data_IF_551950437161
#
_entry.id   IF_551950437161
#
_cell.length_a   1.000
_cell.length_b   1.000
_cell.length_c   1.000
_cell.angle_alpha   90.00
_cell.angle_beta   90.00
_cell.angle_gamma   90.00
#
_symmetry.space_group_name_H-M   'P 1'
#
loop_
_entity.id
_entity.type
_entity.pdbx_description
1 polymer ?
#
# COMPACT_ATOMS: atom_id res chain seq x y z
N UNK A 1 -22.29 -4.45 -14.60
CA UNK A 1 -22.04 -4.32 -13.65
C UNK A 1 -21.93 -2.61 -13.16
N UNK A 2 -23.02 -2.41 -11.84
CA UNK A 2 -22.69 -0.52 -11.77
C UNK A 2 -21.36 -0.63 -10.98
N UNK A 3 -20.46 0.59 -11.58
CA UNK A 3 -19.06 0.51 -10.51
C UNK A 3 -18.90 0.90 -9.64
N UNK A 4 -17.92 0.56 -9.07
CA UNK A 4 -17.89 1.21 -6.98
C UNK A 4 -18.26 2.59 -7.31
N UNK A 5 -18.90 3.01 -6.14
CA UNK A 5 -19.03 4.54 -6.04
C UNK A 5 -17.84 5.05 -5.80
N UNK A 6 -17.11 4.62 -4.86
CA UNK A 6 -15.69 5.06 -4.40
C UNK A 6 -14.27 5.17 -5.64
N UNK A 7 -15.15 4.23 -6.55
CA UNK A 7 -13.92 3.84 -7.93
C UNK A 7 -13.15 5.20 -8.00
N UNK A 8 -13.69 6.36 -8.36
CA UNK A 8 -13.17 7.93 -8.82
C UNK A 8 -12.24 8.47 -7.58
N UNK A 9 -12.87 8.43 -6.74
CA UNK A 9 -12.48 9.06 -5.12
C UNK A 9 -10.64 8.42 -4.78
N UNK A 10 -11.03 6.73 -4.66
CA UNK A 10 -9.84 6.19 -4.78
C UNK A 10 -8.96 5.85 -5.90
N UNK A 11 -9.31 6.12 -7.32
CA UNK A 11 -8.52 6.79 -8.05
C UNK A 11 -7.28 7.57 -8.25
N UNK A 12 -8.20 9.25 -6.89
CA UNK A 12 -7.65 10.19 -7.23
C UNK A 12 -6.25 9.87 -6.29
N UNK A 13 -7.01 9.10 -4.84
CA UNK A 13 -5.52 9.02 -4.11
C UNK A 13 -4.55 8.42 -4.88
N UNK A 14 -5.38 6.83 -5.41
CA UNK A 14 -3.80 6.25 -5.96
C UNK A 14 -2.71 7.62 -6.97
N UNK A 15 -3.63 7.96 -7.54
CA UNK A 15 -2.37 9.09 -8.14
C UNK A 15 -1.84 9.97 -7.66
N UNK A 16 -2.19 10.35 -6.41
CA UNK A 16 -1.74 11.69 -5.34
C UNK A 16 -0.56 10.53 -4.96
N UNK A 17 -0.78 9.44 -4.51
CA UNK A 17 0.40 8.54 -3.74
C UNK A 17 1.56 8.64 -4.62
N UNK A 18 1.34 8.10 -5.95
CA UNK A 18 2.35 8.13 -6.88
C UNK A 18 3.21 9.10 -7.02
N UNK A 19 2.40 10.75 -6.72
CA UNK A 19 3.13 11.72 -6.90
C UNK A 19 3.94 12.09 -5.60
N UNK A 20 3.88 11.90 -4.39
CA UNK A 20 4.20 11.75 -3.18
C UNK A 20 5.58 10.62 -3.61
N UNK A 21 5.37 9.49 -3.91
CA UNK A 21 6.48 8.20 -4.45
C UNK A 21 7.74 8.76 -5.68
N UNK A 22 7.21 9.49 -6.26
CA UNK A 22 7.78 9.95 -7.31
C UNK A 22 8.64 11.60 -6.93
N UNK A 23 8.19 12.40 -6.04
CA UNK A 23 8.86 13.01 -5.34
C UNK A 23 9.92 12.64 -4.44
N UNK A 24 9.73 11.37 -3.65
CA UNK A 24 10.73 10.56 -2.71
C UNK A 24 11.85 10.49 -3.50
N UNK A 25 11.77 10.25 -4.93
CA UNK A 25 12.40 9.22 -5.80
C UNK A 25 13.28 10.44 -6.54
N UNK A 26 12.67 11.44 -6.38
CA UNK A 26 13.61 12.90 -7.44
C UNK A 26 14.53 13.58 -6.14
N UNK A 27 14.07 13.86 -4.97
CA UNK A 27 14.73 14.11 -3.69
C UNK A 27 15.93 12.92 -3.30
N UNK A 28 15.77 11.78 -3.37
CA UNK A 28 16.66 10.86 -3.26
C UNK A 28 17.85 10.89 -4.50
N UNK A 29 17.70 11.27 -5.99
CA UNK A 29 18.39 11.29 -7.02
C UNK A 29 19.04 12.51 -6.50
N UNK A 30 18.20 13.64 -6.26
CA UNK A 30 19.16 15.19 -6.07
C UNK A 30 19.77 14.96 -4.90
N UNK A 31 20.32 14.24 -3.75
CA UNK A 31 20.93 14.34 -3.02
C UNK A 31 22.09 13.16 -3.63
N UNK A 32 21.84 12.49 -4.46
CA UNK A 32 23.16 11.42 -5.36
C UNK A 32 23.73 12.71 -5.54
N UNK A 33 23.31 13.31 -6.78
CA UNK A 33 23.96 14.38 -7.70
C UNK A 33 24.56 15.62 -6.57
N UNK A 34 24.30 15.99 -5.46
CA UNK A 34 25.25 16.39 -4.43
C UNK A 34 26.13 15.83 -3.98
N UNK A 35 26.10 14.81 -3.58
CA UNK A 35 27.10 13.67 -3.22
C UNK A 35 28.27 14.01 -4.18
N UNK A 36 27.79 13.21 -5.61
CA UNK A 36 28.83 13.11 -6.86
C UNK A 36 29.46 14.55 -7.05
N UNK A 37 29.29 15.94 -7.25
CA UNK A 37 30.11 17.16 -7.14
C UNK A 37 30.59 17.72 -6.29
N UNK A 38 30.48 16.62 -5.39
CA UNK A 38 31.59 17.46 -3.93
C UNK A 38 33.04 15.98 -3.63
N UNK A 39 33.56 16.04 -5.59
CA UNK A 39 34.97 14.94 -5.63
C UNK A 39 36.28 15.83 -5.04
N UNK A 40 36.25 16.05 -4.17
CA UNK A 40 37.27 16.39 -2.89
C UNK A 40 37.70 15.86 -1.50
N UNK A 41 38.64 16.14 -1.03
CA UNK A 41 39.22 15.33 0.77
C UNK A 41 39.81 14.87 0.83
N UNK A 42 39.83 15.13 2.03
CA UNK A 42 40.20 13.50 2.82
C UNK A 42 40.18 12.41 2.73
N UNK A 43 40.93 10.68 2.89
CA UNK A 43 40.41 9.80 3.03
C UNK A 43 39.27 9.62 3.61
N UNK A 44 39.16 10.13 5.00
CA UNK A 44 37.65 9.95 5.83
C UNK A 44 36.29 10.43 5.08
N UNK A 45 36.51 11.81 4.42
CA UNK A 45 35.41 12.09 3.51
C UNK A 45 35.36 11.55 2.22
N UNK A 46 36.14 10.34 1.78
CA UNK A 46 35.76 9.31 0.91
C UNK A 46 34.83 8.68 1.69
N UNK A 47 35.16 7.74 2.44
CA UNK A 47 34.77 6.54 3.09
C UNK A 47 33.20 7.08 3.41
N UNK A 48 32.98 8.27 4.10
CA UNK A 48 31.73 8.69 4.65
C UNK A 48 31.06 8.67 3.55
N UNK A 49 31.08 9.44 2.20
CA UNK A 49 30.77 9.52 1.06
C UNK A 49 30.18 7.83 0.43
N UNK A 50 31.51 7.02 0.53
CA UNK A 50 30.81 6.00 -0.53
C UNK A 50 29.80 5.39 0.27
N UNK A 51 29.79 5.53 2.14
CA UNK A 51 28.67 5.04 2.69
C UNK A 51 26.92 5.55 2.16
N UNK A 52 27.25 6.74 2.22
CA UNK A 52 26.04 7.40 1.72
C UNK A 52 25.59 7.74 0.31
N UNK A 53 26.46 7.38 -0.43
CA UNK A 53 26.12 6.62 -1.76
C UNK A 53 25.29 5.33 -1.50
N UNK A 54 25.90 4.54 -1.31
CA UNK A 54 25.45 3.17 -0.79
C UNK A 54 23.99 2.85 0.08
N UNK A 55 23.65 3.65 0.68
CA UNK A 55 22.80 4.27 1.46
C UNK A 55 21.83 4.78 0.17
N UNK A 56 21.85 5.85 -0.37
CA UNK A 56 21.03 6.38 -1.84
C UNK A 56 20.92 5.58 -2.46
N UNK A 57 21.45 4.59 -3.10
CA UNK A 57 21.02 3.71 -3.95
C UNK A 57 20.54 2.11 -3.54
N UNK A 58 20.63 2.28 -2.31
CA UNK A 58 19.75 1.33 -1.61
C UNK A 58 18.55 2.11 -1.37
N UNK A 59 18.05 3.06 -0.97
CA UNK A 59 16.87 3.79 -1.28
C UNK A 59 16.32 3.55 -2.37
N UNK A 60 16.79 4.11 -3.13
CA UNK A 60 16.56 3.92 -4.93
C UNK A 60 15.86 2.81 -5.21
N UNK A 61 16.59 1.70 -5.37
CA UNK A 61 16.48 0.18 -5.53
C UNK A 61 15.16 0.00 -4.59
N UNK A 62 15.14 0.29 -3.25
CA UNK A 62 13.52 0.27 -2.96
C UNK A 62 12.56 0.90 -3.07
N UNK A 63 12.52 1.86 -3.97
CA UNK A 63 11.40 2.90 -4.50
C UNK A 63 10.78 1.95 -5.79
N UNK A 64 11.47 0.84 -6.35
CA UNK A 64 11.37 0.48 -7.45
C UNK A 64 9.95 -0.73 -7.20
N UNK A 65 8.82 0.05 -8.12
CA UNK A 65 7.62 -0.89 -8.55
C UNK A 65 7.63 -1.37 -9.43
N UNK A 66 8.54 -1.21 -10.64
CA UNK A 66 8.01 -1.98 -11.66
C UNK A 66 7.19 -1.66 -12.68
N UNK A 67 5.97 -2.86 -12.99
CA UNK A 67 4.97 -2.73 -13.34
C UNK A 67 3.43 -3.47 -12.41
N UNK A 68 4.23 -3.28 -11.23
CA UNK A 68 3.19 -3.88 -10.24
C UNK A 68 2.21 -2.60 -9.47
N UNK A 69 1.28 -2.38 -8.83
CA UNK A 69 0.39 -1.31 -8.62
C UNK A 69 1.07 -0.84 -6.88
N UNK A 70 1.31 0.34 -6.84
CA UNK A 70 1.62 0.89 -5.52
C UNK A 70 0.33 0.58 -4.36
N UNK A 71 -0.62 0.77 -4.62
CA UNK A 71 -1.68 0.30 -3.59
C UNK A 71 -1.95 -0.79 -3.51
N UNK A 72 -2.55 -1.86 -3.23
CA UNK A 72 -3.41 -2.93 -3.24
C UNK A 72 -4.74 -3.12 -2.95
N UNK A 73 -4.79 -2.38 -1.88
CA UNK A 73 -5.68 -2.44 -0.85
C UNK A 73 -6.42 -0.93 0.24
N UNK A 74 -7.25 -1.72 0.87
CA UNK A 74 -7.30 -0.40 2.24
C UNK A 74 -8.02 -0.80 3.53
N UNK A 75 -7.31 -0.89 4.82
CA UNK A 75 -8.47 -1.27 6.02
C UNK A 75 -8.69 0.13 6.54
N UNK A 76 -10.09 -0.05 6.93
CA UNK A 76 -11.04 0.70 7.90
C UNK A 76 -11.17 0.22 9.34
N UNK A 77 -10.77 0.56 10.29
CA UNK A 77 -10.76 0.37 11.44
C UNK A 77 -11.75 0.95 12.66
N UNK A 78 -12.08 0.43 13.63
CA UNK A 78 -13.26 0.40 14.94
C UNK A 78 -12.68 1.80 15.35
N UNK A 79 -11.59 2.44 15.41
CA UNK A 79 -10.87 3.89 15.63
C UNK A 79 -11.63 4.69 14.83
N UNK A 80 -11.72 4.85 14.10
CA UNK A 80 -11.99 5.19 12.43
C UNK A 80 -10.82 5.59 12.00
N UNK A 81 -9.74 5.08 11.66
CA UNK A 81 -8.62 5.08 10.83
C UNK A 81 -8.63 4.15 9.46
N UNK A 82 -7.79 5.19 8.43
CA UNK A 82 -7.90 4.65 7.39
C UNK A 82 -6.79 4.23 6.68
N UNK A 83 -5.83 3.17 6.40
CA UNK A 83 -4.91 2.51 5.97
C UNK A 83 -4.91 2.26 4.49
N UNK A 84 -4.27 3.07 4.13
CA UNK A 84 -3.82 2.33 2.56
C UNK A 84 -2.70 1.63 2.85
N UNK A 85 -3.09 0.15 1.93
CA UNK A 85 -1.62 -0.88 2.14
C UNK A 85 -0.95 -1.23 0.80
N UNK A 86 -0.26 -1.08 0.33
CA UNK A 86 1.08 -0.95 -0.45
C UNK A 86 2.09 -1.69 -0.58
N UNK A 87 3.09 -1.72 -1.20
CA UNK A 87 3.79 -2.27 -1.44
C UNK A 87 5.01 -1.99 -1.26
N UNK A 88 5.27 0.01 -1.05
CA UNK A 88 5.80 0.21 -0.36
C UNK A 88 5.20 1.41 0.56
N UNK A 89 6.14 1.56 1.60
CA UNK A 89 5.75 2.76 2.24
C UNK A 89 5.79 4.32 1.60
N UNK A 90 5.05 4.91 1.70
CA UNK A 90 5.14 6.60 0.80
C UNK A 90 4.59 7.47 2.00
N UNK A 91 5.14 8.77 2.11
CA UNK A 91 4.67 9.55 2.92
C UNK A 91 4.47 11.02 2.32
N UNK A 92 3.67 11.80 2.63
CA UNK A 92 3.11 13.07 2.14
C UNK A 92 4.98 14.01 2.93
N UNK A 93 4.55 15.28 2.29
CA UNK A 93 5.41 16.49 2.74
C UNK A 93 6.18 16.59 4.22
N UNK A 94 4.58 16.69 4.98
CA UNK A 94 4.63 16.28 6.51
C UNK A 94 5.11 15.12 6.72
N UNK A 95 5.58 14.62 6.25
CA UNK A 95 5.80 13.01 6.98
C UNK A 95 4.70 11.96 7.35
N UNK A 96 3.55 12.13 7.16
CA UNK A 96 2.20 11.90 6.94
C UNK A 96 2.29 10.73 6.50
N UNK A 97 1.73 9.25 6.83
CA UNK A 97 1.98 8.22 5.81
C UNK A 97 0.93 7.71 5.00
N UNK A 98 0.97 8.08 3.91
CA UNK A 98 -0.16 7.38 2.97
C UNK A 98 -0.42 6.67 2.19
N UNK A 99 1.13 5.79 1.98
CA UNK A 99 0.95 4.07 2.25
C UNK A 99 1.49 3.27 3.51
N UNK A 100 1.12 2.70 3.37
CA UNK A 100 1.53 1.35 4.65
C UNK A 100 1.85 0.34 3.67
N UNK A 101 3.68 0.24 4.11
CA UNK A 101 3.92 -1.13 3.76
C UNK A 101 3.28 -2.84 4.21
N UNK A 102 3.77 -3.26 3.39
CA UNK A 102 2.47 -4.18 4.01
C UNK A 102 2.99 -5.38 4.97
N UNK A 103 4.20 -5.37 5.28
CA UNK A 103 4.89 -5.57 5.67
C UNK A 103 4.94 -4.98 7.51
N UNK A 104 4.71 -4.20 7.48
CA UNK A 104 4.26 -3.13 8.83
C UNK A 104 3.06 -3.94 9.85
N UNK A 105 3.59 -3.94 10.94
CA UNK A 105 2.28 -4.93 12.06
C UNK A 105 0.54 -4.13 12.03
N UNK A 106 0.60 -2.69 11.74
CA UNK A 106 -0.20 -2.28 11.66
C UNK A 106 -1.49 -2.83 10.38
N UNK A 107 -0.67 -3.31 9.38
CA UNK A 107 -1.19 -3.62 8.22
C UNK A 107 -1.39 -5.18 7.93
N UNK A 108 -0.83 -5.79 9.37
CA UNK A 108 -1.25 -7.55 9.40
C UNK A 108 -2.84 -8.29 9.58
N UNK A 109 -4.06 -7.48 10.02
CA UNK A 109 -5.11 -7.33 10.05
C UNK A 109 -5.95 -7.36 8.51
N UNK A 110 -4.90 -6.60 7.58
CA UNK A 110 -5.20 -6.78 6.01
C UNK A 110 -5.04 -7.93 5.21
N UNK A 111 -4.26 -9.22 5.85
CA UNK A 111 -4.33 -10.57 5.49
C UNK A 111 -4.48 -11.78 6.41
N UNK A 112 -4.78 -11.32 7.80
CA UNK A 112 -5.29 -12.28 8.56
C UNK A 112 -6.46 -12.28 9.27
N UNK A 113 -6.70 -10.75 8.93
CA UNK A 113 -8.64 -10.20 9.49
C UNK A 113 -9.83 -11.71 8.90
N UNK A 114 -10.90 -12.32 9.74
CA UNK A 114 -11.66 -13.36 9.56
C UNK A 114 -13.01 -12.71 9.87
N UNK A 115 -14.25 -12.95 9.53
CA UNK A 115 -15.53 -12.68 10.22
C UNK A 115 -15.29 -12.49 11.45
N UNK A 116 -14.40 -13.79 12.08
CA UNK A 116 -14.65 -14.53 13.42
C UNK A 116 -13.38 -13.85 14.35
N UNK A 117 -12.59 -13.46 13.79
CA UNK A 117 -11.61 -12.69 14.27
C UNK A 117 -11.16 -11.25 13.43
N UNK A 118 -12.33 -10.00 13.49
CA UNK A 118 -11.99 -8.98 12.89
C UNK A 118 -10.53 -8.28 12.90
N UNK A 119 -9.61 -8.56 14.16
CA UNK A 119 -8.88 -8.03 14.28
C UNK A 119 -8.93 -6.46 14.58
N UNK A 120 -9.99 -5.93 14.47
CA UNK A 120 -10.26 -4.71 14.75
C UNK A 120 -10.80 -3.63 13.72
N UNK A 121 -10.97 -4.31 12.33
CA UNK A 121 -11.73 -4.05 10.94
C UNK A 121 -13.37 -3.83 11.12
N UNK A 122 -13.36 -2.94 10.39
CA UNK A 122 -14.78 -2.40 9.98
C UNK A 122 -14.90 -2.80 9.13
N UNK A 123 -14.05 -2.64 7.73
CA UNK A 123 -13.88 -2.99 6.28
C UNK A 123 -12.85 -3.09 6.30
N UNK A 124 -12.50 -3.91 5.05
CA UNK A 124 -11.04 -4.56 4.27
C UNK A 124 -11.75 -4.61 2.63
N UNK A 125 -11.07 -3.58 2.13
CA UNK A 125 -11.45 -2.79 0.58
C UNK A 125 -10.08 -3.87 -0.36
N UNK A 126 -10.56 -4.29 -1.37
CA UNK A 126 -9.30 -4.76 -2.35
C UNK A 126 -9.20 -4.10 -3.43
N UNK A 127 -8.66 -4.16 -4.01
CA UNK A 127 -8.25 -2.86 -5.27
C UNK A 127 -7.38 -4.05 -6.65
N UNK A 128 -8.66 -3.96 -7.27
CA UNK A 128 -8.04 -4.65 -8.71
C UNK A 128 -7.59 -3.62 -9.77
N UNK A 129 -6.12 -3.44 -9.80
CA UNK A 129 -5.68 -2.76 -10.77
C UNK A 129 -4.19 -3.05 -11.78
N UNK A 130 -4.21 -2.39 -12.81
CA UNK A 130 -3.63 -2.19 -14.08
C UNK A 130 -2.61 -1.11 -14.01
N UNK A 131 -1.48 -1.74 -13.15
CA UNK A 131 -0.37 -0.46 -13.48
C UNK A 131 -1.27 0.95 -12.37
N UNK A 132 -1.43 1.95 -12.44
CA UNK A 132 -2.06 3.29 -11.88
C UNK A 132 -3.48 3.00 -11.92
N UNK A 133 -3.99 1.96 -12.86
CA UNK A 133 -5.44 2.02 -13.32
C UNK A 133 -5.93 1.22 -12.31
N UNK A 134 -6.77 1.70 -11.48
CA UNK A 134 -7.86 1.42 -10.62
C UNK A 134 -9.01 1.07 -11.23
N UNK A 135 -9.14 -0.84 -11.64
CA UNK A 135 -10.34 -1.24 -12.47
C UNK A 135 -11.57 -1.74 -11.45
N UNK A 136 -11.17 -2.32 -10.64
CA UNK A 136 -12.72 -2.85 -9.85
C UNK A 136 -12.04 -2.47 -8.68
N UNK A 137 -12.87 -2.54 -7.34
CA UNK A 137 -13.21 -2.56 -5.59
C UNK A 137 -13.99 -3.63 -5.35
N UNK A 138 -13.31 -4.35 -4.30
CA UNK A 138 -14.51 -5.07 -3.66
C UNK A 138 -14.16 -5.14 -2.52
N UNK A 139 -15.32 -4.79 -1.70
CA UNK A 139 -15.57 -5.08 0.21
C UNK A 139 -16.01 -5.91 0.61
N UNK A 140 -15.02 -6.33 1.45
CA UNK A 140 -15.34 -6.86 2.88
C UNK A 140 -15.75 -6.36 4.24
N UNK A 141 -16.82 -6.84 4.87
CA UNK A 141 -17.46 -5.97 5.69
C UNK A 141 -17.34 -7.17 7.02
N UNK A 142 -16.77 -6.36 8.15
CA UNK A 142 -16.44 -7.22 9.62
C UNK A 142 -17.49 -6.90 10.61
N UNK A 143 -18.03 -5.65 10.39
CA UNK A 143 -19.30 -4.76 11.23
C UNK A 143 -20.42 -4.55 9.95
N UNK A 144 -21.29 -5.57 10.37
CA UNK A 144 -22.86 -5.32 9.85
C UNK A 144 -23.73 -4.25 10.41
N UNK A 145 -23.14 -3.53 11.34
CA UNK A 145 -24.44 -2.43 12.44
C UNK A 145 -24.38 -1.68 12.10
N UNK A 146 -22.91 -1.11 11.69
CA UNK A 146 -22.68 0.01 10.98
C UNK A 146 -22.84 0.87 9.27
N UNK A 147 -23.34 -0.54 9.18
CA UNK A 147 -23.77 0.24 7.23
C UNK A 147 -24.58 0.82 7.48
N UNK A 148 -24.10 2.06 7.05
CA UNK A 148 -25.00 2.78 5.76
C UNK A 148 -25.61 2.33 4.80
N UNK A 149 -26.56 3.13 4.23
CA UNK A 149 -27.59 2.33 3.59
C UNK A 149 -26.91 2.54 1.90
N UNK A 150 -25.29 3.13 1.78
CA UNK A 150 -24.50 3.06 0.75
C UNK A 150 -23.80 1.70 0.23
N UNK A 151 -23.88 0.70 1.24
CA UNK A 151 -22.96 -0.50 0.89
C UNK A 151 -23.65 -1.76 0.99
N UNK A 152 -25.32 -1.78 0.77
CA UNK A 152 -26.44 -2.74 0.61
C UNK A 152 -26.48 -3.37 -0.79
N UNK A 153 -25.78 -2.74 -1.71
CA UNK A 153 -26.10 -2.92 -3.25
C UNK A 153 -24.74 -3.05 -4.15
N UNK A 154 -23.67 -3.26 -3.40
CA UNK A 154 -22.25 -3.39 -4.33
C UNK A 154 -21.27 -4.56 -3.75
N UNK A 155 -21.34 -5.60 -3.71
CA UNK A 155 -20.46 -6.68 -3.63
C UNK A 155 -19.99 -7.07 -2.34
N UNK A 156 -20.35 -6.00 -1.60
CA UNK A 156 -19.96 -6.63 0.12
C UNK A 156 -20.30 -8.52 -0.02
N UNK A 157 -18.88 -9.20 0.32
CA UNK A 157 -19.20 -10.58 0.54
C UNK A 157 -19.33 -10.42 1.94
N UNK A 158 -20.81 -10.07 2.23
CA UNK A 158 -20.66 -10.58 4.04
C UNK A 158 -20.01 -12.37 4.51
N UNK A 159 -19.59 -11.59 5.28
CA UNK A 159 -18.83 -12.84 6.17
C UNK A 159 -19.73 -14.47 6.61
N UNK A 160 -20.71 -14.11 6.31
CA UNK A 160 -21.63 -15.52 6.18
C UNK A 160 -21.35 -16.44 5.53
N UNK A 161 -20.66 -15.98 4.33
CA UNK A 161 -20.28 -17.24 3.71
C UNK A 161 -18.92 -17.89 4.09
N UNK A 162 -18.05 -17.46 4.70
CA UNK A 162 -16.84 -17.95 5.62
C UNK A 162 -17.26 -19.45 6.18
N UNK A 163 -18.41 -19.03 6.72
CA UNK A 163 -18.82 -20.40 7.63
C UNK A 163 -19.30 -21.76 6.68
N UNK A 164 -19.25 -22.05 5.21
CA UNK A 164 -19.36 -23.03 4.54
C UNK A 164 -18.18 -23.61 3.46
N UNK A 165 -16.86 -22.45 3.58
CA UNK A 165 -15.77 -22.38 2.84
C UNK A 165 -14.58 -22.92 3.19
N UNK A 166 -14.42 -23.58 4.55
CA UNK A 166 -13.33 -24.13 4.93
C UNK A 166 -12.18 -25.24 3.84
N UNK A 167 -12.57 -25.00 2.75
CA UNK A 167 -12.61 -26.20 1.40
C UNK A 167 -11.38 -25.33 0.18
N UNK A 168 -11.73 -24.56 0.17
CA UNK A 168 -11.00 -24.05 -0.87
C UNK A 168 -10.47 -22.67 -1.30
N UNK A 169 -9.45 -22.14 -0.72
CA UNK A 169 -8.49 -21.32 -1.29
C UNK A 169 -6.85 -21.24 -1.12
N UNK A 170 -6.68 -22.00 -2.76
CA UNK A 170 -5.20 -22.17 -3.46
C UNK A 170 -4.76 -20.60 -3.28
N UNK A 171 -4.09 -20.44 -2.61
CA UNK A 171 -2.62 -19.34 -2.81
C UNK A 171 -1.70 -19.53 -4.27
N UNK A 172 -2.04 -18.06 -4.44
CA UNK A 172 -0.98 -17.72 -5.57
C UNK A 172 -0.01 -17.31 -5.09
N UNK A 173 1.03 -17.12 -3.92
CA UNK A 173 2.47 -17.06 -3.79
C UNK A 173 3.04 -17.82 -5.45
N UNK A 174 3.01 -16.35 -6.46
CA UNK A 174 4.23 -17.00 -7.29
C UNK A 174 5.54 -15.74 -7.33
N UNK A 175 6.17 -15.85 -6.45
CA UNK A 175 7.44 -15.96 -7.11
C UNK A 175 8.40 -15.51 -5.88
N UNK A 176 8.81 -16.82 -4.99
CA UNK A 176 10.08 -16.70 -4.40
C UNK A 176 10.81 -18.23 -4.78
N UNK A 177 11.88 -18.13 -5.03
CA UNK A 177 12.85 -19.50 -5.24
C UNK A 177 13.51 -19.44 -7.21
N UNK A 178 14.47 -18.79 -6.94
CA UNK A 178 15.52 -19.05 -8.78
C UNK A 178 16.34 -17.75 -8.85
#
# INVERSE_FOLDING_TARGET
MSRHPDLESEQAYIDRAYEYLEQARLRAVNLRSMVEVGRGGTTQARYERDVIEEQILNRLSRLQLGSASLIFGRIDTESGERFHIGRLAVADEHQEPVVVDWRAPVAEAFYRATGRDPMGLVLRRHFVSRGRELIDIEDELFDLDRLDETYQGHGALVAALEQNRDGQLRDIVATIQG
#
